data_IF_341485854872
#
_entry.id   IF_341485854872
#
_cell.length_a   1.000
_cell.length_b   1.000
_cell.length_c   1.000
_cell.angle_alpha   90.00
_cell.angle_beta   90.00
_cell.angle_gamma   90.00
#
_symmetry.space_group_name_H-M   'P 1'
#
loop_
_entity.id
_entity.type
_entity.pdbx_description
1 polymer ?
#
# COMPACT_ATOMS: atom_id res chain seq x y z
N UNK A 1 20.06 4.75 -19.54
CA UNK A 1 20.13 4.43 -21.08
C UNK A 1 20.58 5.62 -21.77
N UNK A 2 21.80 5.98 -22.45
CA UNK A 2 22.31 7.09 -23.21
C UNK A 2 21.73 6.66 -24.78
N UNK A 3 20.61 7.18 -24.98
CA UNK A 3 19.86 7.46 -26.16
C UNK A 3 20.76 7.90 -27.31
N UNK A 4 21.78 7.50 -28.20
CA UNK A 4 22.83 7.98 -29.32
C UNK A 4 21.75 8.64 -29.81
N UNK A 5 23.21 10.23 -30.21
CA UNK A 5 22.28 11.20 -31.12
C UNK A 5 21.29 10.95 -32.22
N UNK A 6 22.01 10.41 -32.96
CA UNK A 6 21.34 10.08 -34.38
C UNK A 6 19.91 9.30 -34.31
N UNK A 7 19.34 8.66 -33.01
CA UNK A 7 17.91 7.80 -32.85
C UNK A 7 17.23 9.55 -32.53
N UNK A 8 17.87 10.56 -31.97
CA UNK A 8 17.27 11.56 -31.39
C UNK A 8 16.84 12.23 -32.54
N UNK A 9 17.38 12.43 -33.52
CA UNK A 9 17.66 13.62 -34.87
C UNK A 9 16.37 12.21 -35.75
N UNK A 10 16.57 11.35 -35.51
CA UNK A 10 15.65 10.59 -36.17
C UNK A 10 14.25 10.46 -35.93
N UNK A 11 14.03 10.49 -34.34
CA UNK A 11 12.78 10.98 -33.75
C UNK A 11 12.43 11.90 -33.93
N UNK A 12 13.05 13.22 -33.98
CA UNK A 12 12.40 14.41 -34.15
C UNK A 12 12.20 14.81 -35.66
N UNK A 13 13.20 14.27 -37.19
CA UNK A 13 13.07 14.15 -38.21
C UNK A 13 11.52 13.30 -38.37
N UNK A 14 11.16 12.23 -37.87
CA UNK A 14 9.70 11.77 -38.01
C UNK A 14 8.69 12.59 -37.47
N UNK A 15 8.35 12.67 -36.27
CA UNK A 15 7.91 13.43 -35.18
C UNK A 15 7.35 14.77 -36.08
N UNK A 16 8.23 15.60 -36.91
CA UNK A 16 8.24 17.02 -37.43
C UNK A 16 7.50 16.02 -39.02
N UNK A 17 7.31 15.15 -39.63
CA UNK A 17 7.05 15.09 -40.55
C UNK A 17 5.52 14.55 -40.59
N UNK A 18 5.56 13.81 -39.40
CA UNK A 18 3.68 13.27 -38.96
C UNK A 18 3.22 14.75 -38.45
N UNK A 19 3.60 15.77 -37.66
CA UNK A 19 2.71 16.68 -37.35
C UNK A 19 2.56 17.40 -38.64
N UNK A 20 3.67 17.98 -39.26
CA UNK A 20 3.70 18.56 -40.75
C UNK A 20 2.06 18.15 -41.22
N UNK A 21 2.34 16.84 -42.05
CA UNK A 21 1.24 16.36 -42.65
C UNK A 21 -0.04 16.30 -41.64
N UNK A 22 0.28 15.92 -40.41
CA UNK A 22 -1.55 16.30 -40.13
C UNK A 22 -2.05 17.89 -39.79
N UNK A 23 -1.11 18.95 -39.76
CA UNK A 23 -1.42 20.15 -39.67
C UNK A 23 -2.09 20.73 -41.19
N UNK A 24 -1.49 19.95 -42.62
CA UNK A 24 -1.31 19.96 -43.58
C UNK A 24 -3.29 19.51 -43.94
N UNK A 25 -3.70 18.14 -43.11
CA UNK A 25 -4.74 17.40 -43.44
C UNK A 25 -5.79 18.53 -42.68
N UNK A 26 -5.54 19.11 -41.51
CA UNK A 26 -6.43 19.89 -40.84
C UNK A 26 -6.88 21.22 -41.78
N UNK A 27 -5.66 21.59 -42.03
CA UNK A 27 -6.33 22.66 -42.68
C UNK A 27 -6.76 22.73 -43.98
N UNK A 28 -7.01 21.48 -44.64
CA UNK A 28 -7.51 21.09 -45.79
C UNK A 28 -8.63 20.54 -45.43
N UNK A 29 -9.21 19.75 -44.49
CA UNK A 29 -10.30 19.28 -44.11
C UNK A 29 -11.59 20.84 -43.61
N UNK A 30 -10.70 21.80 -43.16
CA UNK A 30 -11.40 23.02 -42.47
C UNK A 30 -11.74 23.72 -43.53
N UNK A 31 -10.68 23.73 -44.95
CA UNK A 31 -11.51 24.54 -46.59
C UNK A 31 -12.64 24.20 -46.58
N UNK A 32 -12.46 22.54 -46.68
CA UNK A 32 -13.26 21.84 -47.14
C UNK A 32 -14.41 22.13 -46.77
N UNK A 33 -14.87 22.20 -45.38
CA UNK A 33 -15.97 22.29 -44.45
C UNK A 33 -16.68 23.69 -45.14
N UNK A 34 -15.44 24.35 -44.49
CA UNK A 34 -15.73 26.15 -44.84
C UNK A 34 -16.66 26.56 -46.48
N UNK A 35 -15.89 25.70 -47.88
CA UNK A 35 -16.08 25.68 -49.07
C UNK A 35 -17.66 24.97 -49.41
N UNK A 36 -18.21 23.75 -48.34
CA UNK A 36 -19.10 23.36 -48.18
C UNK A 36 -20.27 23.61 -47.54
N UNK A 37 -20.13 24.61 -46.48
CA UNK A 37 -20.94 25.61 -45.43
C UNK A 37 -21.94 26.07 -46.30
N UNK A 38 -23.55 26.26 -45.77
CA UNK A 38 -24.45 27.42 -46.39
C UNK A 38 -24.43 28.93 -45.27
N UNK A 39 -23.09 28.21 -44.24
CA UNK A 39 -22.93 29.83 -43.42
C UNK A 39 -21.43 29.70 -42.81
N UNK A 40 -20.66 29.84 -44.20
CA UNK A 40 -19.63 29.68 -43.53
C UNK A 40 -18.79 30.64 -42.59
N UNK A 41 -19.54 31.65 -42.29
CA UNK A 41 -18.90 32.96 -41.78
C UNK A 41 -19.36 32.22 -39.79
N UNK A 42 -20.04 31.69 -40.21
CA UNK A 42 -20.69 30.93 -38.55
C UNK A 42 -19.53 29.84 -38.35
N UNK A 43 -19.20 28.92 -39.22
CA UNK A 43 -18.60 27.94 -39.03
C UNK A 43 -16.98 28.21 -38.98
N UNK A 44 -16.46 29.65 -39.43
CA UNK A 44 -15.10 30.08 -39.47
C UNK A 44 -14.79 30.53 -37.91
N UNK A 45 -16.09 31.06 -37.28
CA UNK A 45 -16.04 32.21 -35.94
C UNK A 45 -16.50 30.79 -34.88
N UNK A 46 -16.34 29.54 -35.06
CA UNK A 46 -16.82 28.83 -34.24
C UNK A 46 -14.83 27.33 -34.23
N UNK A 47 -15.36 26.99 -35.83
CA UNK A 47 -14.05 26.02 -35.75
C UNK A 47 -12.73 26.50 -35.48
N UNK A 48 -12.18 27.63 -36.51
CA UNK A 48 -10.67 28.25 -36.20
C UNK A 48 -10.70 28.38 -34.85
N UNK A 49 -11.20 29.28 -34.24
CA UNK A 49 -10.26 29.53 -32.38
C UNK A 49 -10.30 28.15 -31.83
N UNK A 50 -11.23 26.98 -32.14
CA UNK A 50 -10.88 25.62 -31.79
C UNK A 50 -9.96 25.41 -32.22
N UNK A 51 -9.85 24.98 -33.20
CA UNK A 51 -8.64 24.21 -33.75
C UNK A 51 -7.20 25.17 -33.59
N UNK A 52 -7.11 26.46 -33.71
CA UNK A 52 -6.30 26.99 -33.09
C UNK A 52 -6.19 27.02 -31.19
N UNK A 53 -6.48 26.75 -30.70
CA UNK A 53 -7.14 26.55 -29.38
C UNK A 53 -6.22 25.18 -29.34
N UNK A 54 -6.69 24.20 -29.70
CA UNK A 54 -6.08 22.61 -29.56
C UNK A 54 -4.54 22.82 -30.04
N UNK A 55 -4.21 23.29 -31.25
CA UNK A 55 -2.40 23.32 -31.78
C UNK A 55 -1.95 24.16 -30.66
N UNK A 56 -2.38 25.45 -29.89
CA UNK A 56 -1.83 26.02 -29.16
C UNK A 56 -1.35 25.06 -27.95
N UNK A 57 -2.23 24.35 -27.41
CA UNK A 57 -2.64 23.80 -26.19
C UNK A 57 -1.24 22.28 -26.73
N UNK A 58 -1.50 22.18 -27.67
CA UNK A 58 -0.54 20.76 -28.39
C UNK A 58 1.22 21.55 -28.46
N UNK A 59 1.03 22.53 -28.83
CA UNK A 59 2.30 23.65 -28.81
C UNK A 59 3.22 23.41 -27.39
N UNK A 60 2.30 23.99 -26.47
CA UNK A 60 2.48 23.79 -25.24
C UNK A 60 3.54 22.78 -25.03
N UNK A 61 2.38 21.62 -24.87
CA UNK A 61 2.75 20.53 -24.20
C UNK A 61 3.94 19.91 -24.36
N UNK A 62 4.08 20.22 -25.85
CA UNK A 62 5.08 19.82 -26.86
C UNK A 62 6.97 20.33 -26.62
N UNK A 63 6.68 21.65 -25.98
CA UNK A 63 7.39 23.06 -25.93
C UNK A 63 7.67 22.75 -24.30
N UNK A 64 6.91 22.73 -23.26
CA UNK A 64 6.70 22.74 -21.77
C UNK A 64 8.02 21.60 -21.24
N UNK A 65 8.19 20.19 -21.58
CA UNK A 65 9.55 19.75 -21.60
C UNK A 65 10.99 19.99 -21.96
N UNK A 66 11.15 21.12 -23.46
CA UNK A 66 12.07 21.60 -23.46
C UNK A 66 12.79 22.93 -22.53
N UNK A 67 11.98 23.73 -22.10
CA UNK A 67 12.11 24.57 -21.29
C UNK A 67 12.46 23.70 -19.67
N UNK A 68 13.60 23.58 -19.18
CA UNK A 68 14.13 22.87 -18.18
C UNK A 68 13.51 24.03 -17.04
N UNK A 69 12.57 23.42 -16.12
CA UNK A 69 12.03 24.19 -14.89
C UNK A 69 13.22 24.69 -14.26
N UNK A 70 12.94 26.32 -14.30
CA UNK A 70 14.11 26.73 -13.44
C UNK A 70 13.00 26.19 -12.01
N UNK A 71 14.00 25.19 -11.59
CA UNK A 71 13.76 25.08 -9.94
C UNK A 71 14.15 25.88 -9.60
N UNK A 72 13.54 26.58 -9.05
CA UNK A 72 14.34 27.84 -8.20
C UNK A 72 14.63 26.96 -6.76
N UNK A 73 15.54 26.68 -6.84
CA UNK A 73 16.14 26.33 -4.92
C UNK A 73 15.27 26.24 -4.24
N UNK A 74 13.76 26.05 -4.02
CA UNK A 74 13.67 26.54 -2.50
C UNK A 74 14.50 26.41 -1.12
N UNK A 75 14.77 27.12 -0.68
CA UNK A 75 16.03 27.83 0.17
C UNK A 75 15.49 26.95 1.66
N UNK A 76 14.08 26.09 1.48
CA UNK A 76 13.62 25.64 2.52
C UNK A 76 13.88 23.84 1.61
N UNK A 77 14.61 22.89 2.03
CA UNK A 77 14.32 21.70 1.62
C UNK A 77 12.96 21.19 2.40
N UNK A 78 12.47 20.59 1.88
CA UNK A 78 11.07 19.82 2.18
C UNK A 78 11.31 19.34 3.37
N UNK A 79 12.12 18.92 3.78
CA UNK A 79 12.96 18.56 4.91
C UNK A 79 14.08 19.25 5.90
N UNK A 80 14.29 19.65 6.85
CA UNK A 80 14.86 19.75 8.14
C UNK A 80 16.12 19.17 7.66
N UNK A 81 17.39 19.94 7.57
CA UNK A 81 18.92 19.30 8.17
C UNK A 81 18.52 18.32 8.79
N UNK A 82 19.75 17.39 9.04
CA UNK A 82 19.79 15.95 10.04
C UNK A 82 19.82 16.62 11.30
N UNK A 83 19.16 16.55 12.09
CA UNK A 83 18.93 16.39 13.69
C UNK A 83 20.77 15.69 14.44
N UNK A 84 21.00 16.27 15.50
CA UNK A 84 22.20 15.41 15.47
C UNK A 84 21.50 14.68 16.41
N UNK A 85 21.64 13.63 16.23
CA UNK A 85 21.16 12.25 17.38
C UNK A 85 21.72 12.29 18.89
N UNK A 86 21.04 12.71 19.79
CA UNK A 86 21.63 12.53 21.34
C UNK A 86 22.06 11.19 21.25
N UNK A 87 22.02 10.74 22.30
CA UNK A 87 21.93 9.28 23.25
C UNK A 87 20.82 8.44 22.65
N UNK A 88 21.14 7.42 21.49
CA UNK A 88 20.16 6.67 21.32
C UNK A 88 19.97 5.48 22.22
N UNK A 89 18.84 5.24 23.20
CA UNK A 89 18.50 4.27 23.93
C UNK A 89 18.21 3.10 23.12
N UNK A 90 18.60 1.62 23.11
CA UNK A 90 17.95 0.89 22.35
C UNK A 90 16.72 0.13 23.40
N UNK A 91 15.80 0.01 22.73
CA UNK A 91 14.46 -0.54 22.93
C UNK A 91 14.47 -1.40 23.12
N UNK A 92 14.39 -2.17 23.94
CA UNK A 92 13.91 -3.45 24.94
C UNK A 92 12.32 -4.10 24.97
N UNK A 93 12.01 -5.00 24.38
CA UNK A 93 10.59 -5.26 24.37
C UNK A 93 10.66 -6.03 25.33
N UNK A 94 9.76 -6.15 26.20
CA UNK A 94 9.34 -7.14 27.33
C UNK A 94 7.75 -7.51 27.63
N UNK A 95 6.88 -7.43 26.71
CA UNK A 95 5.83 -7.82 26.44
C UNK A 95 5.31 -7.74 25.12
N UNK A 96 4.76 -8.91 24.57
CA UNK A 96 4.98 -9.00 22.79
C UNK A 96 3.65 -9.77 22.81
N UNK A 97 2.98 -9.11 21.95
CA UNK A 97 1.49 -9.74 21.30
C UNK A 97 1.94 -10.21 19.74
N UNK A 98 1.58 -11.32 19.27
CA UNK A 98 1.54 -11.83 17.89
C UNK A 98 0.54 -12.12 17.43
N UNK A 99 -0.03 -12.07 16.49
CA UNK A 99 -1.26 -12.61 15.38
C UNK A 99 -0.71 -13.81 15.03
N UNK A 100 -1.81 -14.62 15.39
CA UNK A 100 -1.51 -16.47 14.80
C UNK A 100 -2.94 -16.53 13.91
N UNK A 101 -2.41 -17.05 12.77
CA UNK A 101 -3.49 -17.59 11.54
C UNK A 101 -3.60 -19.00 11.70
N UNK A 102 -2.71 -19.55 12.26
CA UNK A 102 -2.11 -21.29 11.57
C UNK A 102 -1.94 -21.26 9.87
N UNK A 103 -1.65 -20.18 9.45
CA UNK A 103 -1.34 -20.29 8.16
C UNK A 103 0.59 -20.83 8.51
N UNK A 104 1.19 -21.07 7.07
CA UNK A 104 2.99 -21.24 6.84
C UNK A 104 3.52 -19.71 7.27
N UNK A 105 2.76 -18.51 7.92
CA UNK A 105 3.63 -17.59 8.39
C UNK A 105 3.57 -16.96 9.60
N UNK A 106 2.78 -17.75 10.44
CA UNK A 106 2.97 -17.93 11.81
C UNK A 106 4.22 -18.46 12.19
N UNK A 107 4.76 -18.87 11.68
CA UNK A 107 6.47 -19.70 12.40
C UNK A 107 7.77 -17.88 12.39
N UNK A 108 7.61 -17.49 11.00
CA UNK A 108 8.04 -16.33 10.35
C UNK A 108 8.12 -15.23 11.70
N UNK A 109 6.92 -14.60 11.94
CA UNK A 109 6.19 -13.98 12.98
C UNK A 109 6.29 -14.53 14.16
N UNK A 110 6.23 -15.69 14.58
CA UNK A 110 6.85 -15.92 16.01
C UNK A 110 8.11 -15.37 16.11
N UNK A 111 8.87 -16.50 15.25
CA UNK A 111 10.68 -16.30 15.27
C UNK A 111 10.66 -14.79 15.56
N UNK A 112 10.25 -14.32 14.57
CA UNK A 112 11.01 -12.49 14.39
C UNK A 112 10.46 -12.21 16.12
N UNK A 113 9.44 -12.27 16.55
CA UNK A 113 8.83 -11.75 17.94
C UNK A 113 10.32 -12.38 18.78
N UNK A 114 10.50 -13.71 18.71
CA UNK A 114 11.27 -14.41 19.78
C UNK A 114 12.70 -13.29 19.54
N UNK A 115 12.97 -13.03 18.39
CA UNK A 115 14.12 -12.24 18.10
C UNK A 115 14.06 -10.55 18.77
N UNK A 116 12.95 -10.12 18.96
CA UNK A 116 12.56 -9.02 19.71
C UNK A 116 12.77 -8.93 21.01
N UNK A 117 12.49 -9.79 21.90
CA UNK A 117 11.94 -9.76 23.20
C UNK A 117 13.01 -11.11 23.99
N UNK A 118 13.77 -11.77 23.23
CA UNK A 118 14.49 -12.90 24.03
C UNK A 118 13.27 -13.53 24.88
N UNK A 119 14.57 -14.35 25.93
CA UNK A 119 13.42 -15.17 27.12
C UNK A 119 13.16 -14.41 28.15
N UNK A 120 13.73 -13.61 28.34
CA UNK A 120 12.73 -12.46 29.37
C UNK A 120 11.23 -11.86 29.13
N UNK A 121 11.24 -11.72 27.50
CA UNK A 121 9.82 -11.46 27.51
C UNK A 121 8.75 -12.67 27.94
N UNK A 122 7.82 -11.65 27.94
CA UNK A 122 6.39 -12.49 28.33
C UNK A 122 5.57 -11.99 26.54
N UNK A 123 5.28 -13.22 26.08
CA UNK A 123 4.45 -13.34 24.94
C UNK A 123 3.11 -13.70 24.56
N UNK A 124 2.08 -13.31 24.15
CA UNK A 124 0.65 -13.55 24.00
C UNK A 124 0.64 -13.71 22.58
N UNK A 125 0.15 -14.96 22.36
CA UNK A 125 -0.37 -15.76 21.11
C UNK A 125 -1.99 -14.46 21.11
N UNK A 126 -2.36 -14.00 20.08
CA UNK A 126 -3.75 -13.53 19.41
C UNK A 126 -4.13 -14.28 18.16
N UNK A 127 -5.23 -14.86 18.43
CA UNK A 127 -6.16 -14.95 17.50
C UNK A 127 -7.17 -14.48 17.60
N UNK A 128 -8.07 -14.46 16.06
CA UNK A 128 -9.31 -14.05 15.96
C UNK A 128 -10.13 -15.08 14.80
N UNK A 129 -11.34 -15.59 15.83
CA UNK A 129 -12.31 -16.09 15.41
C UNK A 129 -13.12 -15.44 14.55
N UNK A 130 -13.03 -15.24 12.79
CA UNK A 130 -13.92 -14.21 12.44
C UNK A 130 -14.99 -15.17 11.69
N UNK A 131 -16.12 -15.15 12.77
CA UNK A 131 -17.64 -15.90 12.08
C UNK A 131 -18.42 -15.09 11.23
N UNK A 132 -18.03 -14.94 9.85
CA UNK A 132 -19.07 -15.12 8.85
C UNK A 132 -19.95 -15.83 8.60
N UNK A 133 -19.99 -16.71 8.80
CA UNK A 133 -20.51 -17.94 9.30
C UNK A 133 -21.35 -18.15 10.92
N UNK A 134 -21.35 -17.32 11.45
CA UNK A 134 -21.72 -17.64 12.64
C UNK A 134 -23.22 -17.53 12.86
N UNK A 135 -23.08 -16.08 12.37
CA UNK A 135 -24.61 -15.44 12.34
C UNK A 135 -25.64 -15.88 11.72
N UNK A 136 -25.57 -17.37 11.34
CA UNK A 136 -26.30 -18.13 10.52
C UNK A 136 -26.66 -19.60 10.33
N UNK A 137 -25.32 -20.23 10.83
CA UNK A 137 -25.31 -21.24 11.37
C UNK A 137 -25.19 -21.83 12.83
N UNK A 138 -25.81 -23.43 13.54
CA UNK A 138 -25.67 -23.94 14.31
C UNK A 138 -24.94 -23.85 15.21
N UNK A 139 -24.95 -23.34 16.40
CA UNK A 139 -23.77 -23.19 17.38
C UNK A 139 -22.96 -24.50 17.71
N UNK A 140 -23.09 -25.45 17.50
CA UNK A 140 -22.20 -27.00 17.72
C UNK A 140 -20.96 -26.64 15.89
N UNK A 141 -21.25 -26.01 15.36
CA UNK A 141 -20.23 -26.01 14.52
C UNK A 141 -19.37 -24.74 14.99
N UNK A 142 -19.52 -23.73 15.82
CA UNK A 142 -19.07 -22.71 16.42
C UNK A 142 -17.96 -23.41 17.38
N UNK A 143 -19.04 -24.01 18.18
CA UNK A 143 -17.82 -24.96 19.42
C UNK A 143 -17.19 -26.10 18.77
N UNK A 144 -17.11 -26.72 17.98
CA UNK A 144 -16.02 -27.40 17.33
C UNK A 144 -14.90 -26.67 16.67
N UNK A 145 -15.06 -25.37 15.75
CA UNK A 145 -13.91 -24.56 15.32
C UNK A 145 -13.54 -23.61 16.73
N UNK A 146 -13.98 -23.34 17.62
CA UNK A 146 -13.26 -22.49 18.64
C UNK A 146 -12.96 -23.89 19.55
N UNK A 147 -12.98 -25.09 19.58
CA UNK A 147 -12.08 -26.11 20.10
C UNK A 147 -10.83 -26.34 19.37
N UNK A 148 -10.69 -26.43 18.03
CA UNK A 148 -10.12 -26.85 16.58
C UNK A 148 -8.85 -25.58 17.43
N UNK A 149 -9.21 -24.39 17.28
CA UNK A 149 -8.30 -23.12 17.62
C UNK A 149 -7.40 -23.06 18.78
N UNK A 150 -8.39 -23.18 20.01
CA UNK A 150 -7.89 -23.53 20.53
C UNK A 150 -6.86 -24.44 21.05
N UNK A 151 -6.89 -25.86 21.14
CA UNK A 151 -5.92 -26.63 20.65
C UNK A 151 -4.82 -26.25 19.62
N UNK A 152 -4.72 -25.91 19.25
CA UNK A 152 -3.72 -24.94 18.00
C UNK A 152 -2.72 -24.00 18.67
N UNK A 153 -3.50 -23.12 19.53
CA UNK A 153 -2.86 -22.61 20.38
C UNK A 153 -2.00 -23.22 21.39
N UNK A 154 -2.99 -23.78 22.28
CA UNK A 154 -1.79 -24.50 23.13
C UNK A 154 -1.04 -25.69 22.77
N UNK A 155 -1.04 -26.40 21.35
CA UNK A 155 0.19 -26.86 21.11
C UNK A 155 1.16 -25.95 21.10
N UNK A 156 0.75 -24.30 20.04
CA UNK A 156 2.45 -22.98 20.02
C UNK A 156 2.09 -22.84 21.38
N UNK A 157 1.74 -22.83 22.57
CA UNK A 157 2.01 -22.38 23.49
C UNK A 157 2.84 -23.34 24.51
N UNK A 158 2.73 -24.93 24.02
CA UNK A 158 3.56 -25.91 24.98
C UNK A 158 4.98 -25.96 24.09
N UNK A 159 5.02 -25.76 22.94
CA UNK A 159 5.97 -25.70 21.86
C UNK A 159 7.23 -24.90 22.13
N UNK A 160 6.44 -23.20 22.52
CA UNK A 160 7.53 -22.29 23.02
C UNK A 160 7.98 -22.34 24.38
N UNK A 161 7.00 -23.06 25.47
CA UNK A 161 7.26 -22.98 26.63
C UNK A 161 8.14 -24.02 26.98
N UNK A 162 8.48 -25.30 26.24
CA UNK A 162 9.25 -26.28 26.32
C UNK A 162 10.69 -25.91 25.94
N UNK A 163 10.65 -24.65 25.08
CA UNK A 163 11.78 -23.88 24.49
C UNK A 163 12.21 -23.06 25.77
N UNK A 164 11.82 -22.88 26.86
CA UNK A 164 11.80 -21.99 27.85
C UNK A 164 11.02 -20.23 27.53
N UNK A 165 10.54 -20.14 26.64
CA UNK A 165 9.87 -18.80 26.84
C UNK A 165 8.17 -18.49 27.67
N UNK A 166 8.42 -17.68 28.21
CA UNK A 166 6.76 -17.19 28.95
C UNK A 166 5.90 -16.69 27.41
N UNK A 167 4.93 -18.13 27.36
CA UNK A 167 3.79 -17.52 26.54
C UNK A 167 2.72 -17.86 27.30
N UNK A 168 1.58 -16.94 26.60
CA UNK A 168 0.04 -16.98 26.81
C UNK A 168 -0.51 -17.12 25.67
N UNK A 169 -2.10 -17.18 25.64
CA UNK A 169 -2.95 -16.81 24.51
C UNK A 169 -3.84 -16.50 24.78
N UNK A 170 -4.74 -15.62 24.12
CA UNK A 170 -6.07 -15.31 23.65
C UNK A 170 -6.78 -15.21 22.67
N UNK A 171 -7.85 -15.65 22.37
CA UNK A 171 -8.92 -15.87 21.57
C UNK A 171 -9.97 -14.69 21.84
N UNK A 172 -10.36 -14.02 20.27
CA UNK A 172 -11.18 -13.05 19.84
C UNK A 172 -11.94 -13.11 19.02
N UNK A 173 -13.34 -12.77 19.06
CA UNK A 173 -14.41 -13.17 18.12
C UNK A 173 -14.69 -11.68 17.43
N UNK A 174 -15.17 -11.80 15.74
CA UNK A 174 -15.57 -11.08 15.35
C UNK A 174 -14.50 -10.53 14.08
N UNK A 175 -14.20 -8.96 13.48
CA UNK A 175 -13.32 -8.78 13.10
C UNK A 175 -12.27 -8.97 13.35
N UNK A 176 -11.23 -9.20 12.70
CA UNK A 176 -9.60 -8.66 13.11
C UNK A 176 -9.70 -7.61 13.12
N UNK A 177 -9.93 -6.58 12.74
CA UNK A 177 -9.95 -5.15 12.85
C UNK A 177 -10.20 -4.59 13.94
N UNK A 178 -11.31 -5.06 15.03
CA UNK A 178 -11.67 -5.01 16.31
C UNK A 178 -11.30 -5.48 17.27
N UNK A 179 -11.22 -7.14 17.25
CA UNK A 179 -10.66 -7.64 18.10
C UNK A 179 -9.40 -7.71 18.61
N UNK A 180 -8.31 -7.82 17.20
CA UNK A 180 -7.08 -7.28 18.08
C UNK A 180 -6.47 -6.16 18.59
N UNK A 181 -7.36 -4.88 18.55
CA UNK A 181 -6.69 -4.14 19.32
C UNK A 181 -7.78 -3.96 20.70
N UNK A 182 -8.40 -4.57 21.04
CA UNK A 182 -9.38 -4.77 22.41
C UNK A 182 -8.36 -6.11 23.05
N UNK A 183 -8.05 -6.49 22.32
CA UNK A 183 -6.78 -7.85 23.00
C UNK A 183 -5.83 -7.47 23.27
N UNK A 184 -5.25 -6.32 22.74
CA UNK A 184 -3.38 -5.78 22.59
C UNK A 184 -3.86 -4.75 23.66
N UNK A 185 -5.00 -4.23 24.26
CA UNK A 185 -5.78 -2.70 24.83
C UNK A 185 -5.30 -3.77 26.45
N UNK A 186 -6.15 -5.22 26.28
CA UNK A 186 -6.14 -5.73 27.48
C UNK A 186 -4.72 -6.36 28.12
N UNK A 187 -3.81 -6.86 27.25
CA UNK A 187 -2.44 -7.58 27.39
C UNK A 187 -1.52 -6.50 27.07
N UNK A 188 -1.81 -5.02 27.29
CA UNK A 188 -1.03 -4.31 27.04
C UNK A 188 0.62 -4.53 26.99
N UNK A 189 0.74 -5.02 25.56
CA UNK A 189 2.14 -5.47 25.00
C UNK A 189 3.01 -4.01 24.69
N UNK A 190 4.25 -3.58 24.58
CA UNK A 190 5.02 -2.86 24.26
C UNK A 190 5.34 -3.09 23.03
N UNK A 191 5.26 -4.41 21.84
CA UNK A 191 5.26 -4.54 20.73
C UNK A 191 3.93 -5.40 20.02
N UNK A 192 3.21 -5.25 19.63
CA UNK A 192 2.84 -5.90 17.96
C UNK A 192 3.45 -6.51 16.94
N UNK A 193 3.30 -8.00 16.32
CA UNK A 193 4.14 -8.49 15.88
C UNK A 193 2.72 -9.25 14.82
N UNK A 194 2.74 -8.83 13.38
CA UNK A 194 2.03 -9.37 12.81
C UNK A 194 1.93 -9.84 11.22
N UNK A 195 1.70 -10.63 10.93
CA UNK A 195 1.67 -11.71 9.65
C UNK A 195 1.29 -10.63 8.31
N UNK A 196 1.98 -10.55 7.13
CA UNK A 196 1.66 -9.78 6.52
C UNK A 196 0.08 -10.23 5.26
N UNK A 197 0.31 -11.64 5.43
CA UNK A 197 -1.36 -12.20 4.70
C UNK A 197 -1.90 -12.89 5.46
N UNK A 198 -2.54 -13.07 5.71
CA UNK A 198 -3.81 -13.99 6.19
C UNK A 198 -4.58 -14.99 5.15
N UNK A 199 -5.69 -15.99 5.13
CA UNK A 199 -5.84 -16.75 4.63
C UNK A 199 -6.91 -16.09 3.44
N UNK A 200 -6.89 -15.42 3.45
CA UNK A 200 -7.76 -14.72 2.04
C UNK A 200 -7.03 -14.40 0.88
N UNK A 201 -7.29 -15.63 0.07
CA UNK A 201 -6.26 -15.23 -1.47
C UNK A 201 -6.33 -14.10 -2.11
N UNK A 202 -5.85 -14.07 -3.33
CA UNK A 202 -5.13 -13.48 -4.10
C UNK A 202 -6.42 -12.24 -4.46
N UNK A 203 -6.63 -11.18 -3.73
CA UNK A 203 -7.88 -10.11 -3.67
C UNK A 203 -6.80 -9.06 -2.93
N UNK A 204 -5.98 -9.41 -2.13
CA UNK A 204 -5.38 -8.24 -1.09
C UNK A 204 -3.96 -8.29 -1.29
N UNK A 205 -3.36 -7.72 -2.75
CA UNK A 205 -2.40 -7.40 -3.34
C UNK A 205 -2.05 -6.10 -3.09
N UNK A 206 -2.89 -5.45 -1.98
CA UNK A 206 -2.66 -3.81 -1.57
C UNK A 206 -2.26 -4.07 0.14
N UNK A 207 -1.00 -4.33 1.08
CA UNK A 207 -0.61 -4.17 2.38
C UNK A 207 -2.17 -4.33 2.86
N UNK A 208 -2.10 -5.80 3.21
CA UNK A 208 -3.31 -5.99 4.12
C UNK A 208 -4.28 -4.89 4.81
N UNK A 209 -5.27 -4.67 4.59
CA UNK A 209 -6.11 -3.95 5.09
C UNK A 209 -6.77 -3.93 6.57
N UNK A 210 -6.13 -4.87 7.38
CA UNK A 210 -6.24 -5.50 8.81
C UNK A 210 -5.27 -4.83 9.44
N UNK A 211 -4.00 -5.10 8.46
CA UNK A 211 -2.90 -4.19 9.44
C UNK A 211 -3.00 -2.49 9.33
N UNK A 212 -3.04 -2.18 8.29
CA UNK A 212 -3.31 -0.73 8.11
C UNK A 212 -4.20 -0.42 9.69
N UNK A 213 -5.15 -0.87 9.31
CA UNK A 213 -6.54 -0.53 10.52
C UNK A 213 -5.96 -0.71 11.65
N UNK A 214 -5.10 -1.56 11.92
CA UNK A 214 -5.09 -2.27 13.66
C UNK A 214 -4.04 -1.42 13.90
N UNK A 215 -3.12 -0.88 13.13
CA UNK A 215 -1.97 -0.02 13.50
C UNK A 215 -2.44 1.15 13.71
N UNK A 216 -3.13 1.68 12.72
CA UNK A 216 -4.05 3.07 13.25
C UNK A 216 -4.55 3.32 14.41
N UNK A 217 -5.06 1.68 15.21
CA UNK A 217 -6.36 1.99 16.34
C UNK A 217 -5.13 1.63 17.61
N UNK A 218 -3.94 0.70 17.72
CA UNK A 218 -3.36 1.08 18.67
C UNK A 218 -1.77 1.78 18.90
N UNK A 219 -1.57 1.68 20.26
CA UNK A 219 -0.36 2.91 20.17
C UNK A 219 0.84 2.75 20.76
N UNK A 220 1.00 1.39 20.34
CA UNK A 220 2.16 0.65 20.47
C UNK A 220 3.19 0.50 19.17
N UNK A 221 4.56 0.13 19.03
CA UNK A 221 4.72 -0.06 17.95
C UNK A 221 4.11 -1.56 16.95
N UNK A 222 4.39 -1.40 15.55
CA UNK A 222 3.85 -2.82 15.02
C UNK A 222 4.82 -3.46 14.30
N UNK A 223 5.15 -4.18 14.30
CA UNK A 223 6.50 -5.03 13.39
C UNK A 223 5.55 -6.14 12.49
N UNK A 224 5.23 -5.41 11.37
CA UNK A 224 5.06 -6.39 10.22
C UNK A 224 5.98 -7.23 9.31
N UNK A 225 5.73 -8.85 9.51
CA UNK A 225 6.47 -9.73 9.21
C UNK A 225 5.59 -10.35 7.83
N UNK A 226 6.60 -10.51 6.76
CA UNK A 226 6.47 -11.08 5.49
C UNK A 226 7.21 -12.58 5.78
N UNK A 227 6.47 -13.89 5.04
CA UNK A 227 6.96 -15.24 5.48
C UNK A 227 8.20 -15.01 3.93
#
# INVERSE_FOLDING_TARGET
FRISWWVKSLAWLSATIIVGLNVRLVIDEISAWLSASADPTLLAWTVIPLALSVGALLLYVTIKPLFPRIVRPSARAPHGGPRTLGQVETIRYSRIAITVDFSQSDEASIASALGQGGKDATYCLIHVVESAGAMVMRQDIRDMEMLSDRKNLEKYQEDLSAKGFKVEYRIGFGTTRKAIPDLVKDFQPDLLVMGAHGHMGFKDLLFGTTVDKVRHRVQIPVLVVRP
#
